data_IF_157318544084
#
_entry.id   IF_157318544084
#
_cell.length_a   1.000
_cell.length_b   1.000
_cell.length_c   1.000
_cell.angle_alpha   90.00
_cell.angle_beta   90.00
_cell.angle_gamma   90.00
#
_symmetry.space_group_name_H-M   'P 1'
#
loop_
_entity.id
_entity.type
_entity.pdbx_description
1 polymer ?
#
# COMPACT_ATOMS: atom_id res chain seq x y z
N UNK A 1 -45.02 5.06 -19.49
CA UNK A 1 -44.30 5.35 -18.46
C UNK A 1 -42.94 3.59 -18.07
N UNK A 2 -42.02 4.17 -18.16
CA UNK A 2 -41.15 2.81 -17.50
C UNK A 2 -41.51 2.92 -16.03
N UNK A 3 -41.25 2.17 -15.64
CA UNK A 3 -41.02 2.31 -13.66
C UNK A 3 -39.91 2.25 -13.56
N UNK A 4 -39.42 3.15 -13.06
CA UNK A 4 -38.44 3.33 -12.19
C UNK A 4 -38.44 2.39 -10.92
N UNK A 5 -37.64 1.45 -11.14
CA UNK A 5 -37.31 0.60 -9.82
C UNK A 5 -36.81 1.38 -8.92
N UNK A 6 -37.36 1.54 -8.01
CA UNK A 6 -37.02 2.63 -6.54
C UNK A 6 -36.07 1.15 -6.11
N UNK A 7 -34.95 1.08 -6.27
CA UNK A 7 -34.40 0.29 -5.15
C UNK A 7 -34.15 1.15 -3.93
N UNK A 8 -34.42 0.58 -2.74
CA UNK A 8 -34.50 0.58 -1.28
C UNK A 8 -33.01 1.33 -1.00
N UNK A 9 -32.87 2.62 -0.57
CA UNK A 9 -31.71 3.31 -0.37
C UNK A 9 -30.70 2.19 1.06
N UNK A 10 -29.47 2.17 0.34
CA UNK A 10 -29.01 1.30 1.64
C UNK A 10 -28.45 -0.12 1.14
N UNK A 11 -28.70 -0.55 -0.41
CA UNK A 11 -28.26 -1.44 -0.93
C UNK A 11 -27.58 -1.64 -2.12
N UNK A 12 -26.73 -0.44 -1.99
CA UNK A 12 -25.45 -0.93 -3.22
C UNK A 12 -25.13 -2.00 -3.80
N UNK A 13 -24.84 -1.73 -4.95
CA UNK A 13 -24.30 -2.97 -5.46
C UNK A 13 -22.86 -3.59 -5.66
N UNK A 14 -22.24 -2.48 -4.72
CA UNK A 14 -20.85 -2.95 -3.72
C UNK A 14 -19.85 -2.31 -4.85
N UNK A 15 -18.95 -2.61 -4.96
CA UNK A 15 -17.56 -2.79 -5.66
C UNK A 15 -17.78 -2.51 -7.32
N UNK A 16 -18.88 -3.68 -7.43
CA UNK A 16 -19.65 -3.34 -8.56
C UNK A 16 -19.87 -1.93 -9.49
N UNK A 17 -20.55 -1.43 -8.32
CA UNK A 17 -21.28 -0.29 -8.67
C UNK A 17 -19.97 1.19 -8.90
N UNK A 18 -19.11 1.14 -8.33
CA UNK A 18 -17.80 1.68 -8.58
C UNK A 18 -17.22 1.47 -9.77
N UNK A 19 -17.18 -0.16 -10.37
CA UNK A 19 -16.91 -0.19 -11.82
C UNK A 19 -17.50 0.39 -12.77
N UNK A 20 -18.81 0.24 -13.11
CA UNK A 20 -19.77 1.51 -13.76
C UNK A 20 -19.76 2.16 -14.12
N UNK A 21 -19.58 3.39 -12.29
CA UNK A 21 -19.26 4.75 -12.03
C UNK A 21 -18.20 5.24 -12.46
N UNK A 22 -17.62 4.41 -13.66
CA UNK A 22 -16.20 4.83 -13.80
C UNK A 22 -16.23 6.84 -14.15
N UNK A 23 -16.96 7.25 -14.64
CA UNK A 23 -17.25 8.57 -14.78
C UNK A 23 -17.31 9.75 -13.19
N UNK A 24 -18.00 9.11 -12.00
CA UNK A 24 -18.17 9.41 -11.10
C UNK A 24 -17.02 9.47 -10.41
N UNK A 25 -15.90 7.99 -10.57
CA UNK A 25 -14.96 7.35 -10.06
C UNK A 25 -13.58 8.82 -10.20
N UNK A 26 -13.73 9.34 -11.89
CA UNK A 26 -12.60 10.17 -11.88
C UNK A 26 -12.88 11.33 -11.70
N UNK A 27 -14.60 12.28 -11.35
CA UNK A 27 -14.45 13.62 -10.60
C UNK A 27 -13.99 13.52 -9.49
N UNK A 28 -14.46 12.26 -8.34
CA UNK A 28 -14.10 12.44 -7.08
C UNK A 28 -12.59 12.79 -7.29
N UNK A 29 -11.64 11.93 -7.78
CA UNK A 29 -9.96 11.45 -7.88
C UNK A 29 -9.77 13.30 -8.35
N UNK A 30 -10.19 13.84 -9.50
CA UNK A 30 -10.00 15.37 -9.71
C UNK A 30 -10.35 16.27 -9.12
N UNK A 31 -11.53 16.14 -7.97
CA UNK A 31 -12.23 17.20 -7.11
C UNK A 31 -10.67 16.74 -5.74
N UNK A 32 -10.68 15.58 -5.32
CA UNK A 32 -9.38 15.69 -4.42
C UNK A 32 -8.44 15.52 -4.62
N UNK A 33 -7.53 15.25 -6.07
CA UNK A 33 -6.55 16.15 -6.39
C UNK A 33 -6.63 18.02 -6.35
N UNK A 34 -7.72 18.44 -6.86
CA UNK A 34 -7.81 20.12 -6.54
C UNK A 34 -8.24 20.42 -5.27
N UNK A 35 -8.76 20.09 -4.18
CA UNK A 35 -8.56 20.26 -3.02
C UNK A 35 -7.49 19.92 -2.19
N UNK A 36 -6.68 18.92 -2.57
CA UNK A 36 -5.56 19.09 -1.59
C UNK A 36 -4.48 19.62 -1.96
N UNK A 37 -4.25 20.53 -3.27
CA UNK A 37 -3.07 21.21 -3.97
C UNK A 37 -3.64 22.98 -4.09
N UNK A 38 -5.14 22.90 -3.73
CA UNK A 38 -5.92 24.29 -3.44
C UNK A 38 -4.72 25.18 -2.55
N UNK A 39 -4.31 26.41 -3.69
CA UNK A 39 -3.13 27.28 -2.08
C UNK A 39 -1.74 26.97 -2.36
N UNK A 40 -1.30 25.89 -2.94
CA UNK A 40 -0.29 24.97 -2.63
C UNK A 40 1.00 26.02 -3.81
N UNK A 41 2.06 26.31 -3.56
CA UNK A 41 2.94 26.33 -4.19
C UNK A 41 3.68 25.70 -5.17
N UNK A 42 3.99 24.52 -4.46
CA UNK A 42 4.89 22.74 -5.09
C UNK A 42 3.78 22.00 -5.41
N UNK A 43 2.44 22.33 -4.94
CA UNK A 43 1.36 21.46 -5.84
C UNK A 43 1.66 19.86 -5.48
N UNK A 44 1.96 19.22 -6.62
CA UNK A 44 2.59 17.75 -6.85
C UNK A 44 3.75 17.76 -6.33
N UNK A 45 4.90 18.13 -6.49
CA UNK A 45 5.94 18.35 -6.21
C UNK A 45 6.08 17.70 -4.79
N UNK A 46 5.30 18.44 -3.87
CA UNK A 46 5.39 17.33 -2.74
C UNK A 46 5.62 15.96 -2.89
N UNK A 47 4.78 15.25 -3.69
CA UNK A 47 4.73 13.80 -3.74
C UNK A 47 6.51 13.03 -4.06
N UNK A 48 7.16 14.69 -4.26
CA UNK A 48 8.68 13.98 -4.82
C UNK A 48 9.31 14.28 -3.08
N UNK A 49 9.05 15.12 -3.06
CA UNK A 49 10.06 15.93 -1.96
C UNK A 49 9.80 15.47 -0.46
N UNK A 50 8.78 14.95 -0.18
CA UNK A 50 8.96 14.07 0.93
C UNK A 50 9.52 13.16 1.14
N UNK A 51 8.75 12.06 0.25
CA UNK A 51 10.18 10.69 -0.39
C UNK A 51 11.11 10.70 -0.31
N UNK A 52 11.80 11.87 -1.15
CA UNK A 52 12.98 12.25 -1.01
C UNK A 52 13.96 13.06 0.23
N UNK A 53 13.42 13.34 1.19
CA UNK A 53 13.78 13.88 2.82
C UNK A 53 13.43 12.42 3.26
N UNK A 54 12.79 11.71 3.58
CA UNK A 54 12.61 10.62 3.92
C UNK A 54 13.55 9.90 3.60
N UNK A 55 13.57 9.51 2.40
CA UNK A 55 14.97 8.53 1.38
C UNK A 55 16.53 9.05 1.96
N UNK A 56 16.87 10.17 2.27
CA UNK A 56 18.17 10.96 2.27
C UNK A 56 18.30 10.79 3.53
N UNK A 57 17.43 10.91 4.96
CA UNK A 57 17.34 10.66 5.86
C UNK A 57 17.59 9.05 6.21
N UNK A 58 17.39 8.58 6.03
CA UNK A 58 17.35 6.48 6.13
C UNK A 58 18.56 6.37 5.37
N UNK A 59 18.83 6.93 4.20
CA UNK A 59 20.35 6.40 3.62
C UNK A 59 21.40 6.82 4.68
N UNK A 60 21.47 8.00 5.15
CA UNK A 60 22.54 8.44 5.84
C UNK A 60 22.34 7.47 7.17
N UNK A 61 21.28 7.69 8.18
CA UNK A 61 21.49 6.83 9.45
C UNK A 61 21.82 5.45 9.18
N UNK A 62 20.81 4.43 8.25
CA UNK A 62 21.23 3.52 8.20
C UNK A 62 22.07 2.88 7.14
N UNK A 63 22.28 3.59 6.02
CA UNK A 63 23.00 3.38 4.87
C UNK A 63 24.57 3.61 5.57
N UNK A 64 24.79 4.79 5.69
CA UNK A 64 26.31 5.42 6.36
C UNK A 64 26.84 4.90 7.68
N UNK A 65 25.73 5.67 8.65
CA UNK A 65 25.90 5.65 10.19
C UNK A 65 25.84 3.96 10.82
N UNK A 66 25.14 3.13 10.25
CA UNK A 66 25.04 1.92 10.49
C UNK A 66 25.28 0.92 9.78
N UNK A 67 26.05 1.18 8.30
CA UNK A 67 26.70 0.66 7.69
C UNK A 67 26.53 -0.18 6.37
N UNK A 68 25.04 -0.53 6.78
CA UNK A 68 24.37 -0.90 5.84
C UNK A 68 24.61 -1.25 4.09
N UNK A 69 25.31 -0.02 3.85
CA UNK A 69 25.76 0.33 2.65
C UNK A 69 26.92 -0.93 2.08
N UNK A 70 27.69 -1.46 3.42
CA UNK A 70 28.97 -1.84 2.97
C UNK A 70 28.52 -3.41 2.71
N UNK A 71 27.33 -4.06 3.69
CA UNK A 71 26.97 -5.45 3.56
C UNK A 71 25.91 -5.02 1.83
N UNK A 72 25.17 -4.51 2.01
CA UNK A 72 23.84 -4.69 0.67
C UNK A 72 24.71 -3.31 -0.52
N UNK A 73 25.30 -4.64 -1.66
CA UNK A 73 25.43 -3.83 -2.63
C UNK A 73 23.86 -2.71 -3.24
N UNK A 74 24.33 -1.84 -4.17
CA UNK A 74 22.79 -0.74 -4.42
C UNK A 74 21.74 -0.56 -3.14
N UNK A 75 22.27 -0.46 -1.94
CA UNK A 75 21.80 -0.08 -0.89
C UNK A 75 20.73 1.12 -0.81
N UNK A 76 20.68 2.33 -1.87
CA UNK A 76 19.98 3.23 -1.96
C UNK A 76 18.76 2.35 -3.27
N UNK A 77 19.17 2.14 -3.61
CA UNK A 77 17.88 1.26 -4.32
C UNK A 77 16.98 0.11 -3.87
N UNK A 78 17.16 -0.19 -3.24
CA UNK A 78 16.99 -1.64 -2.08
C UNK A 78 16.04 -0.62 -0.95
N UNK A 79 16.55 0.60 -0.30
CA UNK A 79 15.80 1.35 0.32
C UNK A 79 14.70 2.29 -0.15
N UNK A 80 15.25 2.73 -1.71
CA UNK A 80 13.97 3.35 -2.02
C UNK A 80 13.12 2.58 -2.87
N UNK A 81 13.22 1.55 -3.28
CA UNK A 81 12.33 0.81 -4.08
C UNK A 81 11.15 0.54 -2.78
N UNK A 82 11.46 -0.03 -1.32
CA UNK A 82 10.74 -0.43 -0.08
C UNK A 82 9.98 1.12 0.31
N UNK A 83 10.68 1.65 0.22
CA UNK A 83 9.80 3.46 0.90
C UNK A 83 8.86 3.92 0.00
N UNK A 84 9.03 3.47 -1.36
CA UNK A 84 8.35 3.86 -2.56
C UNK A 84 6.82 3.17 -2.24
N UNK A 85 6.91 1.81 -2.11
CA UNK A 85 5.59 0.73 -2.01
C UNK A 85 5.11 1.25 -0.49
N UNK A 86 5.78 1.00 0.72
CA UNK A 86 5.17 1.54 1.92
C UNK A 86 4.95 2.79 1.96
N UNK A 87 5.37 4.07 1.25
CA UNK A 87 5.00 4.95 1.08
C UNK A 87 3.05 4.92 0.56
N UNK A 88 3.46 4.32 -0.20
CA UNK A 88 1.71 4.27 -1.24
C UNK A 88 0.37 3.84 -0.67
N UNK A 89 1.29 2.26 0.14
CA UNK A 89 -0.07 2.27 1.31
C UNK A 89 -0.33 3.00 2.29
N UNK A 90 0.79 3.54 3.04
CA UNK A 90 -0.08 4.37 4.08
C UNK A 90 -0.63 5.42 3.56
N UNK A 91 -0.08 6.00 2.66
CA UNK A 91 -1.23 7.14 1.79
C UNK A 91 -2.37 6.70 1.67
N UNK A 92 -2.60 5.47 0.59
CA UNK A 92 -3.65 4.86 0.94
C UNK A 92 -4.72 4.83 1.71
N UNK A 93 -3.92 4.04 3.12
CA UNK A 93 -5.32 3.81 3.77
C UNK A 93 -5.44 4.84 4.66
N UNK A 94 -4.56 5.45 4.74
CA UNK A 94 -4.67 7.01 6.10
C UNK A 94 -5.41 7.33 5.04
N UNK A 95 -5.80 7.87 3.91
CA UNK A 95 -6.73 8.94 3.43
C UNK A 95 -8.44 7.64 2.88
N UNK A 96 -8.56 6.64 2.63
CA UNK A 96 -9.19 5.60 2.44
C UNK A 96 -10.13 5.65 3.90
N UNK A 97 -9.41 5.45 4.96
CA UNK A 97 -10.05 5.15 6.32
C UNK A 97 -10.83 6.80 6.63
N UNK A 98 -10.47 7.63 6.16
CA UNK A 98 -11.06 8.92 6.72
C UNK A 98 -12.22 9.33 5.59
N UNK A 99 -12.14 9.04 4.37
CA UNK A 99 -12.51 9.36 3.21
C UNK A 99 -14.13 9.77 3.39
N UNK A 100 -14.99 8.34 4.24
CA UNK A 100 -16.48 8.85 4.14
C UNK A 100 -16.96 9.88 5.46
N UNK A 101 -16.09 10.04 6.49
CA UNK A 101 -16.19 10.95 6.78
C UNK A 101 -16.21 12.43 6.20
N UNK A 102 -14.58 12.63 5.69
CA UNK A 102 -14.27 13.67 5.11
C UNK A 102 -15.58 14.56 4.25
N UNK A 103 -15.88 13.12 3.50
CA UNK A 103 -17.08 13.61 2.58
C UNK A 103 -18.53 13.65 3.15
N UNK A 104 -19.02 13.61 4.11
CA UNK A 104 -20.08 13.72 4.91
C UNK A 104 -20.98 14.33 4.31
N UNK A 105 -20.75 15.94 4.01
CA UNK A 105 -21.54 16.94 3.52
C UNK A 105 -22.28 16.52 2.07
N UNK A 106 -21.05 15.92 0.89
CA UNK A 106 -21.63 15.29 -0.24
C UNK A 106 -22.46 13.99 0.27
N UNK A 107 -22.12 12.84 0.93
CA UNK A 107 -23.04 11.74 1.24
C UNK A 107 -24.27 12.21 1.82
N UNK A 108 -24.95 13.40 2.28
CA UNK A 108 -26.14 13.60 2.92
C UNK A 108 -26.95 14.24 1.93
N UNK A 109 -26.55 14.69 1.27
CA UNK A 109 -26.75 15.62 -0.70
C UNK A 109 -27.33 14.96 -1.88
N UNK A 110 -26.42 14.03 -2.09
CA UNK A 110 -26.41 13.09 -3.13
C UNK A 110 -26.32 11.45 -3.00
N UNK A 111 -27.29 10.98 -3.53
CA UNK A 111 -27.14 9.61 -3.61
C UNK A 111 -25.93 8.76 -4.96
N UNK A 112 -24.70 8.70 -4.10
CA UNK A 112 -24.12 8.02 -4.96
C UNK A 112 -22.96 6.68 -4.38
N UNK A 113 -23.13 5.65 -5.00
CA UNK A 113 -22.41 4.29 -4.23
C UNK A 113 -21.42 4.75 -3.17
N UNK A 114 -21.60 4.67 -1.67
CA UNK A 114 -20.78 5.10 -1.22
C UNK A 114 -18.87 4.53 -0.79
N UNK A 115 -19.05 3.22 -1.80
CA UNK A 115 -17.49 2.40 -2.14
C UNK A 115 -16.73 3.96 -2.75
N UNK A 116 -17.48 4.30 -3.48
CA UNK A 116 -16.51 5.62 -4.37
C UNK A 116 -15.37 6.66 -3.82
N UNK A 117 -15.67 6.70 -2.35
CA UNK A 117 -14.68 7.81 -1.64
C UNK A 117 -13.64 7.06 -1.40
N UNK A 118 -13.70 5.50 -0.42
CA UNK A 118 -12.35 4.76 -0.10
C UNK A 118 -11.62 4.30 -1.48
N UNK A 119 -12.27 4.35 -2.23
CA UNK A 119 -11.33 3.75 -3.66
C UNK A 119 -11.12 4.74 -4.35
N UNK A 120 -11.78 6.39 -4.62
CA UNK A 120 -11.40 7.16 -5.26
C UNK A 120 -9.54 7.99 -4.62
N UNK A 121 -9.74 7.68 -2.68
CA UNK A 121 -8.64 8.28 -2.07
C UNK A 121 -7.50 6.98 -2.50
N UNK A 122 -7.74 5.65 -2.46
CA UNK A 122 -6.53 4.89 -2.73
C UNK A 122 -5.53 5.31 -4.65
N UNK A 123 -7.17 6.06 -5.58
CA UNK A 123 -6.49 6.31 -6.68
C UNK A 123 -5.66 7.54 -6.24
N UNK A 124 -6.15 8.08 -6.09
CA UNK A 124 -5.20 9.71 -5.61
C UNK A 124 -3.92 9.09 -4.90
N UNK A 125 -3.67 8.16 -4.36
CA UNK A 125 -2.58 7.61 -3.98
C UNK A 125 -1.83 6.98 -4.83
N UNK A 126 -2.40 7.12 -5.88
CA UNK A 126 -1.61 5.68 -7.31
C UNK A 126 -1.22 6.73 -7.56
N UNK A 127 -1.97 8.16 -8.34
CA UNK A 127 -1.43 8.70 -8.58
C UNK A 127 -0.07 9.45 -8.03
N UNK A 128 0.09 9.42 -6.92
CA UNK A 128 1.13 10.32 -5.90
C UNK A 128 2.41 9.30 -6.31
N UNK A 129 2.39 7.88 -6.30
CA UNK A 129 3.23 6.94 -6.54
C UNK A 129 4.06 6.84 -7.69
N UNK A 130 3.13 7.17 -8.63
CA UNK A 130 3.74 7.16 -10.43
C UNK A 130 5.13 8.51 -10.19
N UNK A 131 5.02 9.48 -9.82
CA UNK A 131 6.12 10.18 -9.53
C UNK A 131 7.00 9.64 -9.24
N UNK A 132 7.05 8.76 -7.59
CA UNK A 132 8.05 8.34 -6.93
C UNK A 132 8.37 7.28 -7.48
N UNK A 133 8.03 6.22 -8.15
CA UNK A 133 8.51 5.25 -8.90
C UNK A 133 8.84 5.59 -10.53
N UNK A 134 8.23 6.73 -10.56
CA UNK A 134 9.62 7.72 -11.81
C UNK A 134 10.65 7.08 -11.56
N UNK A 135 11.36 7.86 -10.45
CA UNK A 135 12.36 8.81 -9.63
C UNK A 135 13.38 7.33 -9.48
N UNK A 136 12.48 6.14 -8.94
CA UNK A 136 13.38 5.21 -8.61
C UNK A 136 13.45 3.76 -9.50
N UNK A 137 12.80 4.39 -11.41
CA UNK A 137 12.92 3.51 -12.37
C UNK A 137 13.99 4.41 -12.96
N UNK A 138 14.41 5.76 -13.05
CA UNK A 138 15.81 6.31 -13.65
C UNK A 138 17.06 6.26 -12.43
N UNK A 139 16.97 5.93 -11.40
CA UNK A 139 17.73 5.69 -10.46
C UNK A 139 17.94 3.84 -10.66
N UNK A 140 17.49 2.86 -10.96
CA UNK A 140 17.73 1.80 -11.57
C UNK A 140 18.65 1.62 -12.66
N UNK A 141 17.91 2.59 -13.47
CA UNK A 141 18.59 3.01 -15.31
C UNK A 141 19.70 3.21 -14.90
N UNK A 142 20.41 3.91 -13.74
CA UNK A 142 21.40 4.48 -14.00
C UNK A 142 22.47 3.81 -13.48
N UNK A 143 21.99 2.50 -12.53
CA UNK A 143 22.68 1.42 -11.83
C UNK A 143 22.59 0.69 -12.57
N UNK A 144 22.58 0.60 -13.98
CA UNK A 144 22.58 -0.06 -14.60
C UNK A 144 21.52 -1.54 -14.95
N UNK A 145 20.08 -1.27 -14.25
CA UNK A 145 18.88 -1.92 -13.97
C UNK A 145 19.09 -2.61 -15.94
N UNK A 146 18.75 -4.17 -15.90
CA UNK A 146 18.27 -5.06 -16.70
C UNK A 146 17.38 -6.18 -16.52
N UNK A 147 15.99 -5.60 -16.57
CA UNK A 147 14.60 -6.37 -15.99
C UNK A 147 14.57 -7.21 -16.97
N UNK A 148 14.26 -8.33 -16.37
CA UNK A 148 13.42 -9.73 -17.15
C UNK A 148 12.27 -9.03 -17.21
N UNK A 149 10.89 -10.74 -17.88
CA UNK A 149 9.78 -10.16 -17.66
C UNK A 149 9.11 -10.45 -16.70
N UNK A 150 9.83 -11.20 -15.95
CA UNK A 150 9.28 -11.91 -14.08
C UNK A 150 9.49 -10.94 -12.78
N UNK A 151 10.78 -10.03 -13.43
CA UNK A 151 10.95 -9.01 -12.85
C UNK A 151 9.62 -7.78 -12.68
N UNK A 152 9.43 -7.36 -13.82
CA UNK A 152 8.47 -6.42 -14.14
C UNK A 152 7.18 -7.18 -13.84
N UNK A 153 6.76 -8.46 -13.61
CA UNK A 153 5.66 -9.23 -13.12
C UNK A 153 5.39 -8.63 -11.95
N UNK A 154 6.46 -9.43 -11.11
CA UNK A 154 6.53 -9.11 -9.56
C UNK A 154 6.28 -7.77 -9.24
N UNK A 155 6.82 -6.78 -9.95
CA UNK A 155 6.24 -5.53 -9.44
C UNK A 155 4.72 -4.76 -9.68
N UNK A 156 4.18 -5.28 -11.11
CA UNK A 156 3.02 -5.03 -11.14
C UNK A 156 2.41 -6.19 -9.89
N UNK A 157 2.86 -7.11 -9.58
CA UNK A 157 2.07 -7.97 -8.64
C UNK A 157 2.22 -7.35 -7.33
N UNK A 158 3.27 -7.08 -6.97
CA UNK A 158 3.64 -6.35 -5.64
C UNK A 158 2.92 -5.00 -5.52
N UNK A 159 2.43 -4.37 -6.46
CA UNK A 159 1.91 -3.15 -6.58
C UNK A 159 0.58 -3.23 -6.29
N UNK A 160 -0.05 -4.62 -6.75
CA UNK A 160 -1.60 -4.92 -6.64
C UNK A 160 -2.02 -5.75 -5.68
N UNK A 161 -0.76 -6.32 -4.95
CA UNK A 161 -1.34 -6.43 -3.73
C UNK A 161 -1.21 -5.21 -2.38
N UNK A 162 -0.81 -4.57 -2.53
CA UNK A 162 -0.63 -3.28 -1.44
C UNK A 162 -1.89 -2.91 -1.99
N UNK A 163 -2.42 -2.56 -3.45
CA UNK A 163 -3.34 -1.87 -3.72
C UNK A 163 -4.81 -2.48 -2.87
N UNK A 164 -4.49 -3.78 -3.75
CA UNK A 164 -6.09 -4.71 -3.04
C UNK A 164 -6.03 -4.35 -1.17
N UNK A 165 -5.05 -4.54 -1.21
CA UNK A 165 -4.93 -4.65 0.86
C UNK A 165 -5.58 -3.08 0.93
N UNK A 166 -5.31 -2.49 0.56
CA UNK A 166 -5.05 -0.62 1.32
C UNK A 166 -6.99 -0.44 0.66
N UNK A 167 -7.54 -1.27 -0.39
CA UNK A 167 -8.93 -0.90 -0.65
C UNK A 167 -9.78 -1.41 0.30
N UNK A 168 -9.39 -2.60 0.64
CA UNK A 168 -10.01 -3.75 1.72
C UNK A 168 -9.93 -3.32 3.03
N UNK A 169 -9.09 -2.98 3.78
CA UNK A 169 -8.49 -2.02 4.95
C UNK A 169 -8.88 -0.78 4.73
N UNK A 170 -9.81 0.18 3.98
CA UNK A 170 -9.92 1.21 3.45
C UNK A 170 -11.30 1.13 3.90
N UNK A 171 -11.90 -0.02 3.31
CA UNK A 171 -13.46 0.22 2.81
C UNK A 171 -13.88 -0.47 4.77
N UNK A 172 -13.02 -1.33 5.18
CA UNK A 172 -13.53 -1.65 6.45
C UNK A 172 -13.52 -0.56 7.53
N UNK A 173 -11.78 0.25 7.80
CA UNK A 173 -11.51 1.18 8.74
C UNK A 173 -12.26 2.50 8.11
N UNK A 174 -12.74 2.65 7.23
CA UNK A 174 -13.46 3.96 6.11
C UNK A 174 -14.88 3.83 7.27
N UNK A 175 -15.64 2.09 7.12
CA UNK A 175 -16.92 2.22 7.49
C UNK A 175 -16.94 2.47 9.11
N UNK A 176 -15.74 1.71 9.81
CA UNK A 176 -16.13 1.69 11.47
C UNK A 176 -15.59 3.23 11.58
N UNK A 177 -14.67 3.77 10.90
CA UNK A 177 -14.50 5.52 10.99
C UNK A 177 -16.17 6.24 11.40
N UNK A 178 -16.85 5.73 10.95
CA UNK A 178 -18.33 7.04 10.88
C UNK A 178 -19.11 6.61 12.12
N UNK A 179 -19.03 5.21 12.77
CA UNK A 179 -19.03 5.05 13.94
C UNK A 179 -18.66 5.16 14.90
N UNK A 180 -17.13 5.36 15.10
CA UNK A 180 -16.10 5.45 16.47
C UNK A 180 -14.78 6.00 15.71
N UNK A 181 -14.90 7.34 15.47
CA UNK A 181 -13.81 8.27 15.30
C UNK A 181 -12.15 7.57 15.73
N UNK A 182 -12.18 7.40 16.80
CA UNK A 182 -10.75 6.94 17.71
C UNK A 182 -10.18 5.50 16.49
N UNK A 183 -11.05 4.91 15.79
CA UNK A 183 -10.47 4.43 14.77
C UNK A 183 -9.42 5.12 13.61
N UNK A 184 -9.31 6.34 13.52
CA UNK A 184 -8.17 6.70 13.18
C UNK A 184 -7.03 6.96 13.48
N UNK A 185 -6.93 7.21 14.64
CA UNK A 185 -5.83 6.61 15.50
C UNK A 185 -5.37 5.06 15.49
N UNK A 186 -6.17 3.98 15.64
CA UNK A 186 -5.97 2.89 15.45
C UNK A 186 -5.02 2.41 14.11
N UNK A 187 -5.75 3.38 12.97
CA UNK A 187 -5.16 3.24 11.61
C UNK A 187 -3.61 3.80 12.19
N UNK A 188 -3.53 4.97 12.18
CA UNK A 188 -2.34 5.68 12.63
C UNK A 188 -1.03 4.79 13.25
N UNK A 189 -1.70 4.08 14.13
CA UNK A 189 -0.81 3.00 15.01
C UNK A 189 -0.38 1.63 13.94
N UNK A 190 -1.63 1.15 13.29
CA UNK A 190 -1.15 0.17 12.26
C UNK A 190 -0.38 0.45 11.24
N UNK A 191 -0.50 1.66 10.58
CA UNK A 191 0.65 1.83 9.75
C UNK A 191 1.75 2.35 10.08
N UNK A 192 2.22 2.73 11.49
CA UNK A 192 3.20 2.84 11.83
C UNK A 192 3.71 1.37 12.33
N UNK A 193 2.96 0.37 12.78
CA UNK A 193 3.67 -0.96 12.74
C UNK A 193 4.06 -1.21 11.74
N UNK A 194 2.87 -1.24 10.13
CA UNK A 194 3.41 -2.02 8.83
C UNK A 194 4.96 -1.74 8.37
N UNK A 195 4.82 0.10 8.43
CA UNK A 195 6.64 0.55 8.13
C UNK A 195 7.57 -0.55 8.64
N UNK A 196 7.33 -0.81 10.16
CA UNK A 196 8.44 -1.46 10.79
C UNK A 196 8.47 -3.10 10.24
N UNK A 197 7.30 -3.56 10.59
CA UNK A 197 7.06 -4.75 10.27
C UNK A 197 6.84 -5.99 8.85
N UNK A 198 7.50 -4.74 8.00
CA UNK A 198 7.88 -4.71 6.67
C UNK A 198 9.21 -4.51 6.44
N UNK A 199 10.40 -5.51 5.37
CA UNK A 199 11.57 -5.45 5.40
C UNK A 199 11.69 -4.22 4.32
N UNK A 200 11.41 -2.66 5.02
CA UNK A 200 11.94 -1.50 3.97
C UNK A 200 13.23 -1.47 4.23
N UNK A 201 13.44 -1.23 5.67
CA UNK A 201 14.75 -0.79 6.12
C UNK A 201 15.87 -1.70 6.51
N UNK A 202 15.44 -2.84 6.66
CA UNK A 202 16.68 -3.91 7.00
C UNK A 202 15.87 -5.39 6.04
N UNK A 203 17.10 -6.28 5.71
CA UNK A 203 16.93 -7.41 5.26
C UNK A 203 15.84 -8.27 6.07
N UNK A 204 15.26 -9.38 5.13
CA UNK A 204 14.44 -10.71 5.61
C UNK A 204 15.49 -11.25 6.50
N UNK A 205 16.72 -11.75 6.16
CA UNK A 205 17.90 -12.37 6.65
C UNK A 205 18.22 -11.51 7.86
N UNK A 206 18.21 -10.45 8.44
CA UNK A 206 18.51 -10.09 9.85
C UNK A 206 17.31 -10.31 10.64
N UNK A 207 16.06 -10.45 9.85
CA UNK A 207 14.87 -10.56 10.97
C UNK A 207 14.86 -12.08 11.53
N UNK A 208 15.22 -12.76 9.94
CA UNK A 208 15.53 -14.39 10.17
C UNK A 208 16.59 -14.63 11.63
N UNK A 209 17.69 -14.11 11.37
CA UNK A 209 18.90 -14.69 12.15
C UNK A 209 18.08 -13.94 13.60
N UNK A 210 18.11 -12.88 13.78
CA UNK A 210 17.45 -12.22 15.06
C UNK A 210 16.04 -12.96 15.86
N UNK A 211 15.46 -13.40 14.91
CA UNK A 211 14.11 -14.39 15.78
C UNK A 211 14.76 -15.64 15.95
N UNK A 212 15.40 -16.21 15.55
CA UNK A 212 15.93 -17.67 15.69
C UNK A 212 17.23 -17.50 16.91
N UNK A 213 17.92 -16.31 17.03
CA UNK A 213 18.94 -16.25 18.15
C UNK A 213 18.25 -15.80 19.38
N UNK A 214 17.29 -15.41 18.94
CA UNK A 214 16.39 -14.80 20.20
C UNK A 214 15.21 -15.73 20.66
N UNK A 215 14.66 -16.57 19.96
CA UNK A 215 13.58 -17.45 20.61
C UNK A 215 13.96 -18.89 20.27
N UNK A 216 15.32 -19.34 19.40
CA UNK A 216 14.96 -20.39 19.20
C UNK A 216 14.84 -21.00 18.19
N UNK A 217 15.26 -22.40 17.48
CA UNK A 217 14.39 -22.84 16.23
C UNK A 217 13.12 -23.26 15.91
N UNK A 218 12.42 -23.40 17.29
CA UNK A 218 11.10 -23.98 16.92
C UNK A 218 10.22 -22.54 16.93
N UNK A 219 10.00 -21.24 18.05
CA UNK A 219 9.20 -19.97 18.24
C UNK A 219 10.03 -18.80 17.37
N UNK A 220 11.30 -18.89 16.91
CA UNK A 220 11.98 -18.47 15.90
C UNK A 220 11.23 -18.84 14.53
N UNK A 221 11.45 -20.22 14.22
CA UNK A 221 10.62 -20.41 12.80
C UNK A 221 8.86 -20.42 12.64
N UNK A 222 8.20 -20.00 13.73
CA UNK A 222 7.12 -19.89 14.03
C UNK A 222 7.17 -18.07 13.64
N UNK A 223 7.52 -16.93 14.17
CA UNK A 223 7.94 -15.81 14.20
C UNK A 223 7.99 -15.32 12.75
N UNK A 224 9.31 -15.93 12.18
CA UNK A 224 9.55 -16.13 10.64
C UNK A 224 8.38 -15.90 9.91
N UNK A 225 7.68 -17.24 9.91
CA UNK A 225 6.84 -17.34 9.01
C UNK A 225 5.80 -16.64 9.57
N UNK A 226 5.69 -16.56 10.12
CA UNK A 226 4.44 -15.44 10.23
C UNK A 226 4.46 -13.64 9.79
N UNK A 227 6.04 -13.07 9.78
CA UNK A 227 6.46 -12.32 9.28
C UNK A 227 6.37 -12.65 7.30
N UNK A 228 6.70 -13.56 7.06
CA UNK A 228 6.94 -14.03 5.99
C UNK A 228 5.36 -13.98 5.02
N UNK A 229 4.44 -14.42 5.92
CA UNK A 229 3.08 -14.60 5.60
C UNK A 229 2.60 -13.42 5.03
N UNK A 230 2.79 -11.75 5.80
CA UNK A 230 2.23 -10.74 5.80
C UNK A 230 2.37 -10.09 4.42
N UNK A 231 1.31 -9.64 3.39
CA UNK A 231 1.54 -9.61 2.11
C UNK A 231 1.95 -8.43 1.67
N UNK A 232 2.25 -7.32 2.78
CA UNK A 232 3.50 -6.24 2.94
C UNK A 232 4.65 -6.40 2.59
N UNK A 233 5.41 -7.46 3.62
CA UNK A 233 6.72 -7.83 3.48
C UNK A 233 6.61 -8.76 1.81
N UNK A 234 5.88 -9.24 1.98
CA UNK A 234 5.65 -10.57 0.50
C UNK A 234 5.74 -9.13 -0.59
N UNK A 235 5.09 -8.03 -0.44
CA UNK A 235 4.57 -7.03 -1.81
C UNK A 235 6.24 -6.33 -1.45
N UNK A 236 6.99 -5.75 -0.50
CA UNK A 236 8.29 -5.18 -0.46
C UNK A 236 9.27 -6.05 -0.83
N UNK A 237 9.28 -7.12 -0.86
CA UNK A 237 10.31 -8.54 -1.28
C UNK A 237 10.09 -8.76 -3.18
N UNK A 238 8.94 -8.88 -3.04
CA UNK A 238 8.70 -8.43 -4.56
C UNK A 238 9.49 -7.10 -5.36
N UNK A 239 9.24 -5.71 -4.61
CA UNK A 239 9.75 -4.65 -5.10
C UNK A 239 11.14 -4.99 -5.17
N UNK A 240 11.74 -5.47 -4.34
CA UNK A 240 13.55 -5.52 -4.01
C UNK A 240 13.90 -7.01 -5.33
N UNK A 241 13.11 -7.60 -5.54
CA UNK A 241 13.29 -8.52 -6.47
C UNK A 241 13.35 -8.09 -8.01
N UNK A 242 11.87 -6.99 -8.41
CA UNK A 242 12.27 -5.96 -9.50
C UNK A 242 13.25 -5.42 -10.05
N UNK A 243 13.45 -4.44 -8.64
CA UNK A 243 14.32 -3.15 -8.58
C UNK A 243 14.93 -3.36 -8.18
N UNK A 244 15.71 -3.52 -7.14
CA UNK A 244 16.77 -3.85 -6.74
C UNK A 244 17.90 -4.84 -7.00
N UNK A 245 17.60 -6.23 -6.93
CA UNK A 245 18.09 -7.19 -7.49
C UNK A 245 19.04 -7.07 -8.93
N UNK A 246 18.14 -6.84 -9.91
CA UNK A 246 18.83 -6.60 -11.12
C UNK A 246 20.12 -5.41 -11.34
N UNK A 247 20.26 -4.90 -10.27
CA UNK A 247 20.94 -3.77 -10.44
C UNK A 247 22.57 -4.27 -9.43
N UNK A 248 22.73 -5.64 -8.53
CA UNK A 248 23.42 -5.85 -8.27
C UNK A 248 24.55 -6.96 -9.20
N UNK A 249 25.35 -6.82 -9.26
CA UNK A 249 26.33 -7.75 -9.51
C UNK A 249 26.90 -8.92 -9.32
N UNK A 250 25.54 -9.75 -9.61
CA UNK A 250 26.48 -11.19 -8.84
C UNK A 250 25.88 -11.73 -7.49
N UNK A 251 25.06 -11.07 -7.22
CA UNK A 251 24.96 -12.01 -5.98
C UNK A 251 24.51 -13.15 -6.05
N UNK A 252 26.11 -13.63 -5.25
CA UNK A 252 26.58 -15.06 -5.63
C UNK A 252 25.46 -16.32 -4.85
N UNK A 253 24.43 -15.80 -4.07
CA UNK A 253 23.65 -16.71 -3.55
C UNK A 253 22.13 -16.28 -3.43
N UNK A 254 21.11 -16.53 -4.59
CA UNK A 254 20.03 -16.39 -4.77
C UNK A 254 18.92 -16.16 -3.34
N UNK A 255 19.69 -17.15 -2.48
CA UNK A 255 18.89 -17.53 -0.97
C UNK A 255 19.37 -16.30 -0.19
N UNK A 256 20.24 -15.10 -0.39
CA UNK A 256 20.52 -14.02 0.66
C UNK A 256 19.50 -12.92 -0.10
N UNK A 257 19.44 -12.97 -1.18
CA UNK A 257 19.27 -11.54 -1.74
C UNK A 257 17.58 -11.92 -1.57
N UNK A 258 16.34 -12.48 -1.68
CA UNK A 258 15.24 -12.30 -1.23
C UNK A 258 15.10 -13.85 -0.81
N UNK A 259 13.87 -13.76 -0.31
CA UNK A 259 13.21 -15.43 0.66
C UNK A 259 12.69 -16.21 -0.56
N UNK A 260 13.54 -17.37 0.29
CA UNK A 260 13.16 -18.48 -0.57
C UNK A 260 11.51 -18.83 -0.87
N UNK A 261 11.49 -19.36 -2.05
CA UNK A 261 9.81 -19.41 -2.71
C UNK A 261 9.11 -18.09 -2.66
N UNK A 262 10.11 -16.94 -2.75
CA UNK A 262 8.99 -15.68 -2.83
C UNK A 262 7.90 -15.75 -3.68
N UNK A 263 8.74 -16.36 -5.22
CA UNK A 263 7.56 -15.99 -6.85
C UNK A 263 6.38 -17.00 -6.43
N UNK A 264 6.70 -18.70 -6.23
CA UNK A 264 5.66 -19.70 -6.36
C UNK A 264 4.99 -19.85 -5.07
N UNK A 265 5.59 -19.20 -3.62
CA UNK A 265 4.84 -20.17 -2.46
C UNK A 265 4.23 -18.34 -1.84
N UNK A 266 5.18 -17.54 -1.66
CA UNK A 266 4.40 -15.94 -1.12
C UNK A 266 3.83 -15.23 -2.44
N UNK A 267 4.22 -15.10 -3.43
CA UNK A 267 3.73 -14.14 -3.95
C UNK A 267 1.34 -14.69 -4.00
N UNK A 268 1.68 -15.89 -4.27
CA UNK A 268 0.14 -16.22 -4.31
C UNK A 268 -0.52 -16.30 -3.11
N UNK A 269 -0.12 -16.42 -1.70
CA UNK A 269 -0.69 -16.02 -0.39
C UNK A 269 -0.92 -14.85 -0.60
N UNK A 270 0.22 -13.90 -1.20
CA UNK A 270 -0.44 -12.25 -0.54
C UNK A 270 -1.60 -12.27 -1.70
N UNK A 271 -1.52 -12.35 -2.58
CA UNK A 271 -2.72 -11.88 -3.12
C UNK A 271 -4.07 -12.47 -3.01
N UNK A 272 -3.81 -14.37 -2.71
CA UNK A 272 -4.98 -14.52 -2.02
C UNK A 272 -5.61 -13.88 -0.73
N UNK A 273 -4.63 -13.57 0.16
CA UNK A 273 -4.59 -12.43 1.62
C UNK A 273 -5.43 -11.03 1.21
N UNK A 274 -4.98 -10.46 0.06
CA UNK A 274 -5.35 -9.40 -0.26
C UNK A 274 -6.91 -9.08 -0.72
N UNK A 275 -6.96 -10.68 -1.54
CA UNK A 275 -8.25 -10.47 -1.62
C UNK A 275 -9.24 -11.08 -1.00
N UNK A 276 -9.28 -11.43 0.25
CA UNK A 276 -9.58 -12.12 1.25
C UNK A 276 -10.11 -10.53 1.94
N UNK A 277 -9.61 -9.67 2.26
CA UNK A 277 -8.82 -8.30 2.75
C UNK A 277 -9.90 -7.84 2.16
N UNK A 278 -10.34 -7.70 1.00
CA UNK A 278 -11.24 -6.62 0.42
C UNK A 278 -12.54 -7.51 0.61
N UNK A 279 -12.68 -9.13 0.20
CA UNK A 279 -13.91 -9.18 0.46
C UNK A 279 -14.89 -8.63 2.10
N UNK A 280 -13.73 -9.57 2.82
CA UNK A 280 -13.99 -8.72 4.30
C UNK A 280 -14.17 -7.16 4.47
N UNK A 281 -13.68 -6.37 3.96
CA UNK A 281 -13.84 -4.78 3.89
C UNK A 281 -15.07 -4.61 3.26
N UNK A 282 -15.09 -5.14 2.01
CA UNK A 282 -16.94 -5.52 1.51
C UNK A 282 -17.76 -5.25 2.19
N UNK A 283 -17.59 -6.17 3.06
CA UNK A 283 -18.90 -7.34 3.55
C UNK A 283 -19.18 -6.32 4.93
N UNK A 284 -18.23 -5.90 5.60
CA UNK A 284 -18.16 -5.09 6.85
C UNK A 284 -18.82 -3.82 6.47
N UNK A 285 -18.55 -2.90 5.22
CA UNK A 285 -19.09 -2.09 4.68
C UNK A 285 -20.20 -2.25 4.55
N UNK A 286 -20.73 -2.44 3.21
CA UNK A 286 -21.57 -3.32 3.05
C UNK A 286 -23.50 -3.22 4.14
N UNK A 287 -22.90 -3.82 5.42
CA UNK A 287 -23.57 -3.79 6.92
C UNK A 287 -23.80 -2.45 7.57
N UNK A 288 -22.52 -1.98 7.42
CA UNK A 288 -22.67 -0.25 7.86
C UNK A 288 -23.21 0.93 6.88
N UNK A 289 -22.87 0.73 6.02
CA UNK A 289 -23.47 1.70 5.45
C UNK A 289 -24.78 2.14 5.01
N UNK A 290 -26.17 0.98 5.70
CA UNK A 290 -26.94 1.87 5.67
C UNK A 290 -27.60 2.57 6.68
N UNK A 291 -26.78 3.48 7.80
CA UNK A 291 -26.94 4.68 8.81
C UNK A 291 -26.32 5.42 8.40
N UNK A 292 -24.72 4.92 7.67
CA UNK A 292 -24.07 6.81 7.23
C UNK A 292 -24.09 8.16 7.17
N UNK A 293 -25.90 8.11 6.60
CA UNK A 293 -25.73 9.50 6.54
C UNK A 293 -26.79 9.75 7.88
N UNK A 294 -26.86 9.23 8.83
CA UNK A 294 -27.68 9.56 10.38
C UNK A 294 -26.34 9.67 11.23
N UNK A 295 -25.44 8.84 10.91
CA UNK A 295 -24.19 8.52 11.50
C UNK A 295 -22.80 9.86 11.52
N UNK A 296 -23.05 10.46 10.11
CA UNK A 296 -21.98 11.51 9.65
C UNK A 296 -22.45 13.19 10.16
#
# INVERSE_FOLDING_TARGET
LSTIDLTTPGLGGGLKDVLRSRYLLKLLVQKELKVRYRGSVLGLLWSYVKPGVQFVVFWFALGIFLGMNRNTENYPIYLFSGIVLINFFNEALSNASRSIVGNGGLIKKIYLPRELFPVASVWVSAIHFVPQLFVLLVACFIAGWTPGVVQIGAAVIGFLIVALLAIGLGLFFGSVNVYFRDSENFVDMLLMIATWASPVLYSWTMVRDGLFDAFGAGTGGILHTIYQVNPLTIAVELFHFAFWMPTTSGVTDPLTAVPPNLLDLWMPIGVVISVLVIVLGQFTFRRLEGRFAQEL
#
